data_IF_164204367358
#
_entry.id   IF_164204367358
#
_cell.length_a   1.000
_cell.length_b   1.000
_cell.length_c   1.000
_cell.angle_alpha   90.00
_cell.angle_beta   90.00
_cell.angle_gamma   90.00
#
_symmetry.space_group_name_H-M   'P 1'
#
loop_
_entity.id
_entity.type
_entity.pdbx_description
1 polymer ?
#
# COMPACT_ATOMS: atom_id res chain seq x y z
N UNK A 1 16.37 25.81 -0.60
CA UNK A 1 14.70 25.85 -0.41
C UNK A 1 14.09 25.04 -1.31
N UNK A 2 14.24 25.19 -2.92
CA UNK A 2 13.55 24.48 -3.71
C UNK A 2 13.26 23.07 -3.65
N UNK A 3 14.60 22.32 -2.95
CA UNK A 3 14.26 20.39 -2.97
C UNK A 3 13.08 20.74 -1.76
N UNK A 4 13.00 21.34 -0.36
CA UNK A 4 11.55 21.23 0.38
C UNK A 4 10.23 21.51 -0.12
N UNK A 5 10.34 22.70 -1.08
CA UNK A 5 9.37 22.57 -1.86
C UNK A 5 8.83 21.80 -2.25
N UNK A 6 9.57 21.44 -2.90
CA UNK A 6 9.25 19.94 -3.71
C UNK A 6 8.60 18.88 -3.76
N UNK A 7 9.38 18.62 -2.40
CA UNK A 7 9.01 17.42 -1.51
C UNK A 7 7.56 17.57 -0.98
N UNK A 8 7.45 19.20 -0.12
CA UNK A 8 5.63 19.35 0.08
C UNK A 8 5.05 18.94 -0.63
N UNK A 9 5.43 19.47 -2.24
CA UNK A 9 4.62 19.66 -3.07
C UNK A 9 3.64 18.10 -3.43
N UNK A 10 4.71 17.49 -3.63
CA UNK A 10 4.79 16.02 -3.54
C UNK A 10 3.87 14.96 -2.46
N UNK A 11 4.23 15.29 -1.60
CA UNK A 11 3.36 14.79 -0.22
C UNK A 11 2.41 15.42 -0.63
N UNK A 12 1.96 16.46 -0.62
CA UNK A 12 0.47 17.19 -0.23
C UNK A 12 -0.28 16.28 -1.39
N UNK A 13 0.52 16.16 -2.80
CA UNK A 13 -0.63 15.54 -3.33
C UNK A 13 -0.70 13.82 -3.38
N UNK A 14 0.26 13.66 -3.27
CA UNK A 14 -0.09 12.05 -2.56
C UNK A 14 -0.91 12.30 -1.15
N UNK A 15 -1.00 12.88 -0.61
CA UNK A 15 -1.98 13.18 1.07
C UNK A 15 -3.65 13.12 0.69
N UNK A 16 -3.54 13.93 -0.58
CA UNK A 16 -5.22 14.51 -1.11
C UNK A 16 -5.57 13.36 -1.45
N UNK A 17 -4.54 11.99 -2.77
CA UNK A 17 -5.61 10.80 -3.14
C UNK A 17 -5.74 9.83 -1.93
N UNK A 18 -4.55 9.73 -1.30
CA UNK A 18 -4.81 8.44 -0.25
C UNK A 18 -5.84 8.77 0.92
N UNK A 19 -6.06 10.11 1.45
CA UNK A 19 -7.29 10.60 2.03
C UNK A 19 -8.24 9.77 1.61
N UNK A 20 -8.62 10.27 0.57
CA UNK A 20 -10.11 9.83 -0.19
C UNK A 20 -9.90 8.20 -0.47
N UNK A 21 -8.86 7.37 -0.31
CA UNK A 21 -9.40 5.56 -0.47
C UNK A 21 -10.13 5.29 0.41
N UNK A 22 -10.00 5.84 2.26
CA UNK A 22 -10.55 5.36 3.53
C UNK A 22 -11.92 6.27 4.00
N UNK A 23 -11.60 7.46 3.23
CA UNK A 23 -12.81 7.76 3.45
C UNK A 23 -14.21 7.45 3.04
N UNK A 24 -14.66 6.22 2.26
CA UNK A 24 -15.37 5.79 1.37
C UNK A 24 -16.05 4.93 2.10
N UNK A 25 -15.25 4.22 2.92
CA UNK A 25 -15.01 2.84 4.20
C UNK A 25 -16.32 2.90 5.06
N UNK A 26 -16.06 4.36 5.75
CA UNK A 26 -17.05 4.70 6.92
C UNK A 26 -18.28 5.41 5.85
N UNK A 27 -18.84 6.06 4.65
CA UNK A 27 -19.71 6.46 4.44
C UNK A 27 -20.59 5.25 3.68
N UNK A 28 -19.83 3.78 3.25
CA UNK A 28 -20.32 2.68 2.63
C UNK A 28 -22.31 2.46 2.52
N UNK A 29 -22.43 2.75 3.89
CA UNK A 29 -24.08 2.30 3.74
C UNK A 29 -25.23 3.59 3.21
N UNK A 30 -24.48 5.23 3.89
CA UNK A 30 -24.95 6.11 3.17
C UNK A 30 -24.60 6.58 1.60
N UNK A 31 -23.88 5.85 1.08
CA UNK A 31 -23.74 5.79 -0.61
C UNK A 31 -24.32 4.80 -1.41
N UNK A 32 -24.65 3.74 -0.51
CA UNK A 32 -25.71 2.64 -1.30
C UNK A 32 -27.30 3.06 -1.01
N UNK A 33 -27.92 3.62 -0.09
CA UNK A 33 -29.00 4.13 0.33
C UNK A 33 -28.96 5.15 -1.05
N UNK A 34 -28.42 5.97 -1.13
CA UNK A 34 -28.25 7.23 -1.90
C UNK A 34 -28.22 6.87 -3.80
N UNK A 35 -27.52 5.76 -4.24
CA UNK A 35 -27.66 5.16 -5.16
C UNK A 35 -28.49 4.18 -5.55
N UNK A 36 -29.33 3.96 -4.27
CA UNK A 36 -30.90 3.25 -4.32
C UNK A 36 -29.73 1.48 -4.67
N UNK A 37 -28.73 1.06 -3.52
CA UNK A 37 -27.98 -0.05 -4.11
C UNK A 37 -27.43 -0.68 -3.01
N UNK A 38 -26.88 -2.09 -2.91
CA UNK A 38 -26.20 -2.83 -1.58
C UNK A 38 -25.26 -2.17 -1.57
N UNK A 39 -24.86 -2.65 -0.05
CA UNK A 39 -23.64 -2.40 0.19
C UNK A 39 -22.21 -3.30 -0.19
N UNK A 40 -22.90 -4.46 -0.51
CA UNK A 40 -22.15 -5.42 -1.45
C UNK A 40 -21.89 -5.18 -2.72
N UNK A 41 -22.38 -4.24 -3.38
CA UNK A 41 -22.10 -3.98 -4.97
C UNK A 41 -21.48 -2.17 -4.54
N UNK A 42 -21.69 -1.52 -3.13
CA UNK A 42 -20.95 -0.43 -3.30
C UNK A 42 -19.63 -0.87 -2.73
N UNK A 43 -19.32 -2.24 -2.49
CA UNK A 43 -17.77 -2.11 -1.74
C UNK A 43 -17.12 -2.64 -2.85
N UNK A 44 -17.39 -2.96 -4.28
CA UNK A 44 -16.46 -2.41 -5.05
C UNK A 44 -15.87 -1.06 -5.67
N UNK A 45 -16.80 0.21 -4.83
CA UNK A 45 -16.18 1.23 -5.32
C UNK A 45 -14.93 1.46 -4.38
N UNK A 46 -14.48 0.53 -3.78
CA UNK A 46 -13.25 0.41 -2.56
C UNK A 46 -12.11 -0.49 -3.28
N UNK A 47 -13.14 -1.77 -3.42
CA UNK A 47 -11.82 -2.73 -4.21
C UNK A 47 -11.37 -2.66 -5.57
N UNK A 48 -12.22 -2.52 -6.24
CA UNK A 48 -11.46 -2.43 -7.66
C UNK A 48 -10.80 -0.91 -7.81
N UNK A 49 -10.70 -0.05 -6.91
CA UNK A 49 -9.75 0.98 -6.64
C UNK A 49 -8.68 0.28 -6.23
N UNK A 50 -8.91 0.05 -5.22
CA UNK A 50 -7.64 -0.76 -4.56
C UNK A 50 -6.43 -1.77 -5.64
N UNK A 51 -7.27 -2.26 -6.16
CA UNK A 51 -6.56 -3.25 -7.00
C UNK A 51 -5.70 -2.56 -8.42
N UNK A 52 -6.39 -1.42 -9.01
CA UNK A 52 -5.98 -0.95 -10.07
C UNK A 52 -4.96 0.19 -9.37
N UNK A 53 -5.10 0.35 -7.99
CA UNK A 53 -3.86 1.25 -7.52
C UNK A 53 -2.44 0.62 -7.48
N UNK A 54 -2.82 -1.02 -7.15
CA UNK A 54 -1.81 -1.98 -7.02
C UNK A 54 -1.09 -2.42 -8.83
N UNK A 55 -1.83 -2.91 -9.54
CA UNK A 55 -1.84 -3.43 -10.36
C UNK A 55 -1.31 -1.97 -11.66
N UNK A 56 -2.05 -0.92 -12.10
CA UNK A 56 -1.57 -0.11 -12.70
C UNK A 56 0.05 1.12 -12.11
N UNK A 57 0.17 0.74 -11.26
CA UNK A 57 1.92 1.29 -10.65
C UNK A 57 3.03 1.27 -11.06
N UNK A 58 2.98 -0.20 -11.57
CA UNK A 58 4.65 -0.86 -12.55
C UNK A 58 4.56 -0.26 -13.70
N UNK A 59 3.17 0.24 -14.58
CA UNK A 59 3.20 0.14 -15.68
C UNK A 59 3.23 1.92 -15.85
N UNK A 60 2.96 2.80 -14.79
CA UNK A 60 3.21 4.26 -14.94
C UNK A 60 4.84 4.38 -14.20
N UNK A 61 5.38 3.62 -13.53
CA UNK A 61 7.06 3.61 -13.32
C UNK A 61 7.56 3.21 -14.64
N UNK A 62 7.15 2.61 -15.22
CA UNK A 62 8.19 2.31 -16.20
C UNK A 62 8.07 3.61 -17.48
N UNK A 63 6.12 4.09 -17.42
CA UNK A 63 6.10 4.91 -18.30
C UNK A 63 6.75 6.59 -17.91
N UNK A 64 7.05 6.66 -16.38
CA UNK A 64 8.27 7.66 -15.68
C UNK A 64 9.24 7.64 -16.40
N UNK A 65 9.98 6.50 -16.22
CA UNK A 65 11.07 6.25 -16.59
C UNK A 65 11.30 6.86 -18.09
N UNK A 66 10.36 6.28 -18.83
CA UNK A 66 10.66 6.66 -20.67
C UNK A 66 10.48 8.39 -21.02
N UNK A 67 9.11 8.52 -20.35
CA UNK A 67 8.14 10.02 -20.98
C UNK A 67 8.49 11.06 -20.09
N UNK A 68 8.95 10.34 -18.85
CA UNK A 68 9.31 11.46 -17.48
C UNK A 68 8.64 11.35 -15.99
N UNK A 69 9.46 11.55 -14.96
CA UNK A 69 8.16 11.03 -14.50
C UNK A 69 7.49 12.08 -14.17
N UNK A 70 7.86 14.00 -14.17
CA UNK A 70 6.78 14.83 -14.19
C UNK A 70 5.64 14.49 -15.23
N UNK A 71 5.86 14.21 -16.13
CA UNK A 71 4.54 14.64 -16.79
C UNK A 71 3.70 12.90 -16.49
N UNK A 72 4.41 11.80 -16.02
CA UNK A 72 3.14 10.83 -15.97
C UNK A 72 2.48 11.33 -13.97
N UNK A 73 3.19 12.20 -12.83
CA UNK A 73 3.30 12.87 -11.92
C UNK A 73 1.60 13.73 -12.13
N UNK A 74 2.02 14.56 -13.10
CA UNK A 74 0.81 15.52 -13.38
C UNK A 74 -0.41 14.83 -13.94
N UNK A 75 -0.16 14.04 -15.11
CA UNK A 75 -1.27 13.33 -15.52
C UNK A 75 -1.86 12.21 -15.18
N UNK A 76 -1.61 11.44 -14.02
CA UNK A 76 -1.98 11.08 -13.13
C UNK A 76 -2.73 12.00 -12.09
N UNK A 77 -2.30 12.92 -11.71
CA UNK A 77 -2.86 13.81 -10.59
C UNK A 77 -4.44 14.34 -11.46
N UNK A 78 -3.56 14.56 -12.44
CA UNK A 78 -5.26 15.48 -13.76
C UNK A 78 -5.95 14.23 -13.75
N UNK A 79 -5.82 13.29 -14.16
CA UNK A 79 -6.68 11.76 -13.97
C UNK A 79 -7.74 11.91 -13.05
N UNK A 80 -6.81 11.53 -11.64
CA UNK A 80 -7.60 11.44 -10.57
C UNK A 80 -8.54 12.75 -10.20
N UNK A 81 -8.01 14.02 -10.45
CA UNK A 81 -8.98 14.90 -10.52
C UNK A 81 -10.36 15.22 -11.15
N UNK A 82 -10.32 14.98 -12.59
CA UNK A 82 -11.16 14.70 -13.41
C UNK A 82 -12.21 13.46 -13.00
N UNK A 83 -11.67 12.17 -13.17
CA UNK A 83 -12.55 10.88 -12.16
C UNK A 83 -13.30 11.60 -10.47
N UNK A 84 -12.48 12.68 -9.81
CA UNK A 84 -12.85 12.60 -8.61
C UNK A 84 -14.27 13.59 -9.06
N UNK A 85 -14.11 14.54 -10.09
CA UNK A 85 -15.63 15.15 -9.91
C UNK A 85 -16.82 14.15 -11.06
N UNK A 86 -15.94 13.25 -11.75
CA UNK A 86 -17.23 12.15 -12.25
C UNK A 86 -17.82 11.60 -11.21
N UNK A 87 -16.96 11.03 -10.24
CA UNK A 87 -17.56 10.15 -8.95
C UNK A 87 -18.56 11.10 -8.35
N UNK A 88 -18.30 12.21 -8.17
CA UNK A 88 -19.15 12.92 -7.69
C UNK A 88 -20.75 13.40 -8.32
N UNK A 89 -20.35 13.10 -9.47
CA UNK A 89 -21.58 13.20 -10.52
C UNK A 89 -22.22 11.81 -10.88
N UNK A 90 -22.00 10.77 -10.06
CA UNK A 90 -22.33 9.44 -10.49
C UNK A 90 -23.85 9.18 -10.14
N UNK A 91 -24.36 8.69 -10.72
CA UNK A 91 -25.97 8.44 -10.72
C UNK A 91 -26.69 7.03 -10.55
N UNK A 92 -25.43 6.51 -10.70
CA UNK A 92 -25.82 4.48 -10.14
C UNK A 92 -24.37 3.88 -9.62
N UNK A 93 -24.75 3.30 -8.91
CA UNK A 93 -23.64 2.02 -8.32
C UNK A 93 -22.86 2.04 -9.73
N UNK A 94 -22.65 1.59 -10.77
CA UNK A 94 -21.68 1.18 -11.82
C UNK A 94 -20.94 2.11 -11.89
N UNK A 95 -21.49 3.56 -12.67
CA UNK A 95 -20.62 4.54 -13.08
C UNK A 95 -19.65 5.15 -11.58
N UNK A 96 -20.10 4.93 -10.15
CA UNK A 96 -19.36 5.09 -9.47
C UNK A 96 -18.09 3.98 -9.43
N UNK A 97 -18.20 3.07 -9.29
CA UNK A 97 -17.23 1.92 -9.26
C UNK A 97 -16.12 2.43 -10.47
N UNK A 98 -16.73 2.61 -11.77
CA UNK A 98 -15.66 2.75 -12.74
C UNK A 98 -14.84 4.10 -12.59
N UNK A 99 -15.62 5.15 -12.02
CA UNK A 99 -15.03 6.61 -11.94
C UNK A 99 -14.14 6.17 -11.02
N UNK A 100 -14.21 6.18 -9.86
CA UNK A 100 -13.71 6.09 -8.96
C UNK A 100 -13.00 4.92 -8.83
N UNK A 101 -12.90 3.87 -9.79
CA UNK A 101 -11.75 2.43 -10.30
C UNK A 101 -10.60 3.81 -11.16
N UNK A 102 -11.29 4.26 -12.21
CA UNK A 102 -10.40 5.39 -12.90
C UNK A 102 -9.47 6.45 -12.14
N UNK A 103 -10.02 6.89 -11.10
CA UNK A 103 -9.19 8.43 -10.77
C UNK A 103 -8.38 6.95 -9.43
N UNK A 104 -8.89 6.19 -9.35
CA UNK A 104 -7.26 5.68 -8.38
C UNK A 104 -6.20 4.71 -9.56
N UNK A 105 -6.70 4.82 -10.62
CA UNK A 105 -5.47 4.40 -11.58
C UNK A 105 -4.57 5.32 -12.29
N UNK A 106 -5.12 6.72 -12.22
CA UNK A 106 -4.44 7.95 -12.37
C UNK A 106 -4.12 8.34 -10.97
N UNK A 107 -4.16 8.20 -9.74
CA UNK A 107 -3.78 8.61 -8.22
C UNK A 107 -2.74 7.35 -8.06
N UNK A 108 -2.54 5.96 -8.93
CA UNK A 108 -1.65 5.36 -8.77
C UNK A 108 -0.06 5.54 -9.17
N UNK A 109 -0.29 6.68 -10.40
CA UNK A 109 0.69 7.16 -11.30
C UNK A 109 1.79 8.03 -9.81
N UNK A 110 1.28 8.71 -9.37
CA UNK A 110 1.84 9.35 -7.96
C UNK A 110 2.61 8.73 -7.21
N UNK A 111 2.36 7.28 -6.84
CA UNK A 111 3.87 6.38 -6.16
C UNK A 111 5.23 6.42 -6.52
N UNK A 112 5.26 6.13 -7.36
CA UNK A 112 6.62 5.34 -8.71
C UNK A 112 7.25 6.91 -8.70
N UNK A 113 6.24 7.87 -9.28
CA UNK A 113 6.74 9.18 -9.70
C UNK A 113 7.59 9.93 -8.48
N UNK A 114 6.63 10.14 -7.24
CA UNK A 114 7.30 11.14 -6.34
C UNK A 114 8.66 10.24 -5.74
N UNK A 115 8.35 9.10 -5.62
CA UNK A 115 9.56 8.11 -5.01
C UNK A 115 10.66 8.30 -6.15
N UNK A 116 10.47 8.19 -7.03
CA UNK A 116 11.60 8.38 -8.08
C UNK A 116 12.29 10.00 -8.17
N UNK A 117 11.09 11.06 -7.79
CA UNK A 117 11.74 12.39 -7.59
C UNK A 117 12.97 12.55 -5.87
N UNK A 118 11.78 11.88 -4.99
CA UNK A 118 12.77 11.81 -3.80
C UNK A 118 14.67 11.15 -3.68
N UNK A 119 14.24 10.02 -4.76
CA UNK A 119 14.96 9.32 -4.84
C UNK A 119 16.53 10.30 -5.48
N UNK A 120 16.31 11.06 -6.58
CA UNK A 120 16.84 11.45 -7.40
C UNK A 120 17.31 12.88 -6.96
N UNK A 121 16.60 13.57 -5.14
CA UNK A 121 16.36 14.83 -5.36
C UNK A 121 17.37 14.64 -4.37
N UNK A 122 17.90 13.39 -3.62
CA UNK A 122 18.62 13.18 -2.24
C UNK A 122 19.52 12.44 -2.12
N UNK A 123 20.84 12.24 -1.98
CA UNK A 123 21.78 11.76 -1.83
C UNK A 123 21.59 10.49 -1.35
N UNK A 124 22.21 9.24 -1.79
CA UNK A 124 22.03 7.43 -1.04
C UNK A 124 21.84 7.51 0.49
N UNK A 125 23.05 8.63 1.18
CA UNK A 125 22.75 8.64 2.53
C UNK A 125 21.79 9.36 3.23
N UNK A 126 21.12 10.32 2.50
CA UNK A 126 20.06 10.93 3.49
C UNK A 126 18.64 10.76 2.80
N UNK A 127 18.49 9.40 2.00
CA UNK A 127 17.27 8.95 1.44
C UNK A 127 16.07 8.70 2.54
N UNK A 128 16.41 7.77 3.06
CA UNK A 128 15.87 7.14 4.32
C UNK A 128 14.56 8.53 4.81
N UNK A 129 15.61 10.11 5.33
CA UNK A 129 14.70 10.96 6.06
C UNK A 129 13.62 11.73 5.17
N UNK A 130 13.75 12.03 3.89
CA UNK A 130 12.78 12.25 3.04
C UNK A 130 11.80 10.80 2.37
N UNK A 131 12.04 9.64 2.53
CA UNK A 131 11.28 8.38 2.45
C UNK A 131 10.53 8.49 3.98
N UNK A 132 10.85 8.80 5.10
CA UNK A 132 10.26 8.38 6.49
C UNK A 132 9.22 10.01 6.52
N UNK A 133 8.96 10.76 5.62
CA UNK A 133 8.22 11.56 5.63
C UNK A 133 6.88 11.07 4.46
N UNK A 134 7.71 10.50 3.32
CA UNK A 134 6.38 9.80 2.17
C UNK A 134 5.63 8.70 3.04
N UNK A 135 5.83 7.81 4.24
CA UNK A 135 6.08 7.14 4.60
C UNK A 135 4.97 7.01 5.79
N UNK A 136 4.84 8.64 6.39
CA UNK A 136 4.45 9.63 7.42
C UNK A 136 2.92 10.11 6.77
N UNK A 137 3.06 10.48 5.53
CA UNK A 137 1.81 11.00 4.48
C UNK A 137 0.86 9.59 4.13
N UNK A 138 1.46 8.40 3.79
CA UNK A 138 0.85 7.09 3.23
C UNK A 138 0.43 6.65 4.09
N UNK A 139 1.08 6.81 5.57
CA UNK A 139 0.00 6.19 6.44
C UNK A 139 -0.92 6.87 7.49
N UNK A 140 -0.59 8.20 7.31
CA UNK A 140 -1.12 9.07 7.87
C UNK A 140 -2.23 9.55 7.55
N UNK A 141 -2.21 9.75 5.89
CA UNK A 141 -3.87 10.40 5.45
C UNK A 141 -4.80 9.31 5.39
N UNK A 142 -4.90 8.21 5.47
CA UNK A 142 -5.79 7.41 5.59
C UNK A 142 -6.31 7.18 6.95
N UNK A 143 -5.75 7.42 8.14
CA UNK A 143 -5.72 7.68 9.28
C UNK A 143 -7.15 9.19 9.74
N UNK A 144 -6.45 10.02 8.61
CA UNK A 144 -7.38 11.30 9.20
C UNK A 144 -8.20 11.22 7.90
N UNK A 145 -8.21 10.35 6.78
CA UNK A 145 -9.86 10.16 6.14
C UNK A 145 -10.64 9.34 7.16
N UNK A 146 -10.43 8.44 7.96
CA UNK A 146 -11.19 7.57 8.76
C UNK A 146 -11.93 8.49 9.81
N UNK A 147 -11.12 9.08 10.97
CA UNK A 147 -11.37 10.22 11.61
C UNK A 147 -12.13 11.30 11.41
N UNK A 148 -11.62 12.07 10.17
CA UNK A 148 -12.34 13.24 9.56
C UNK A 148 -13.71 12.83 8.93
N UNK A 149 -13.30 11.67 8.13
CA UNK A 149 -14.32 11.46 7.06
C UNK A 149 -16.00 11.15 7.76
N UNK A 150 -15.99 11.08 8.49
CA UNK A 150 -17.35 10.52 9.22
C UNK A 150 -18.32 12.24 9.65
N UNK A 151 -17.37 13.00 10.20
CA UNK A 151 -18.04 14.17 10.19
C UNK A 151 -18.10 15.28 9.02
N UNK A 152 -16.97 14.79 8.07
CA UNK A 152 -17.16 15.17 7.06
C UNK A 152 -18.63 14.78 6.15
N UNK A 153 -18.72 13.51 5.90
CA UNK A 153 -19.65 12.94 5.55
C UNK A 153 -21.56 13.14 5.64
N UNK A 154 -21.28 13.18 7.05
CA UNK A 154 -22.71 13.90 7.76
C UNK A 154 -23.28 15.27 7.81
N UNK A 155 -21.87 16.11 7.05
CA UNK A 155 -22.01 17.55 7.20
C UNK A 155 -22.58 18.18 5.71
N UNK A 156 -21.41 17.37 4.94
CA UNK A 156 -21.41 17.96 3.81
C UNK A 156 -21.91 17.00 2.51
N UNK A 157 -22.02 15.82 3.01
CA UNK A 157 -22.57 14.46 2.05
C UNK A 157 -21.25 14.20 1.20
N UNK A 158 -21.16 12.83 0.98
CA UNK A 158 -20.36 12.19 0.31
C UNK A 158 -19.83 12.99 -0.71
N UNK A 159 -20.77 13.15 -2.02
CA UNK A 159 -20.47 13.90 -3.01
C UNK A 159 -19.50 15.19 -2.98
N UNK A 160 -19.54 15.81 -1.98
CA UNK A 160 -19.03 17.41 -2.10
C UNK A 160 -17.58 17.05 -1.52
N UNK A 161 -17.32 15.88 -0.79
CA UNK A 161 -16.44 15.65 -0.22
C UNK A 161 -15.19 15.04 -1.75
N UNK A 162 -15.79 14.82 -2.73
CA UNK A 162 -15.04 14.07 -4.42
C UNK A 162 -15.04 15.55 -4.81
N UNK A 163 -16.16 16.19 -4.60
CA UNK A 163 -15.96 17.76 -5.57
C UNK A 163 -14.89 18.52 -4.91
N UNK A 164 -14.42 18.61 -3.69
CA UNK A 164 -13.61 19.41 -2.45
C UNK A 164 -12.04 18.67 -3.30
N UNK A 165 -12.78 17.10 -3.54
CA UNK A 165 -11.13 16.74 -4.09
C UNK A 165 -10.39 17.10 -5.52
N UNK A 166 -10.98 17.28 -5.66
CA UNK A 166 -10.68 17.60 -7.93
C UNK A 166 -10.17 19.03 -7.68
N UNK A 167 -10.49 20.44 -6.97
CA UNK A 167 -10.19 21.64 -7.00
C UNK A 167 -8.08 21.59 -6.71
N UNK A 168 -7.97 20.36 -5.27
CA UNK A 168 -6.58 20.04 -4.71
C UNK A 168 -6.43 19.47 -6.23
N UNK A 169 -6.53 18.77 -6.40
CA UNK A 169 -5.96 17.75 -7.66
C UNK A 169 -5.47 19.08 -8.42
N UNK A 170 -5.99 19.45 -9.36
CA UNK A 170 -6.11 20.37 -10.17
C UNK A 170 -5.11 21.69 -9.52
N UNK A 171 -5.04 22.40 -8.47
CA UNK A 171 -4.20 22.81 -7.95
C UNK A 171 -2.50 22.33 -8.27
N UNK A 172 -2.74 21.15 -7.26
CA UNK A 172 -1.94 20.42 -7.61
C UNK A 172 -0.86 19.97 -8.25
N UNK A 173 -1.73 20.14 -9.65
CA UNK A 173 -1.15 19.64 -11.00
C UNK A 173 -0.36 21.22 -11.55
N UNK A 174 -1.05 22.19 -11.10
CA UNK A 174 -0.49 23.52 -11.34
C UNK A 174 0.64 23.78 -11.05
N UNK A 175 1.02 23.52 -9.65
CA UNK A 175 1.65 23.93 -8.51
C UNK A 175 3.29 22.82 -9.13
N UNK A 176 2.29 20.81 -9.39
CA UNK A 176 3.84 20.46 -9.40
C UNK A 176 3.99 20.82 -11.23
N UNK A 177 3.40 21.16 -12.01
CA UNK A 177 4.09 21.51 -13.57
C UNK A 177 5.34 22.93 -13.21
N UNK A 178 5.00 23.77 -12.40
CA UNK A 178 5.96 24.82 -12.44
C UNK A 178 6.77 24.34 -11.62
N UNK A 179 6.82 24.09 -10.94
CA UNK A 179 7.61 23.30 -9.56
C UNK A 179 9.14 22.48 -9.40
N UNK A 180 8.10 21.22 -10.48
CA UNK A 180 9.04 19.66 -11.12
C UNK A 180 9.97 19.88 -11.76
N UNK A 181 11.24 19.85 -11.86
CA UNK A 181 12.36 19.65 -12.82
C UNK A 181 11.81 18.32 -13.68
N UNK A 182 12.17 18.44 -15.17
CA UNK A 182 12.10 17.79 -15.97
C UNK A 182 13.11 16.70 -15.27
N UNK A 183 12.67 15.27 -15.68
CA UNK A 183 13.81 14.23 -15.47
C UNK A 183 14.16 13.26 -16.51
N UNK A 184 15.54 13.36 -16.42
CA UNK A 184 15.95 12.84 -17.69
C UNK A 184 15.27 11.69 -18.14
N UNK A 185 15.21 10.88 -19.52
CA UNK A 185 14.19 10.30 -19.84
C UNK A 185 15.25 9.27 -20.88
N UNK A 186 14.77 7.87 -20.80
CA UNK A 186 15.57 7.05 -21.32
C UNK A 186 15.02 7.40 -23.12
N UNK A 187 16.36 7.05 -23.59
CA UNK A 187 16.04 7.71 -25.10
C UNK A 187 16.11 6.22 -25.70
N UNK A 188 15.34 5.80 -27.16
CA UNK A 188 15.61 4.46 -28.14
C UNK A 188 15.02 3.49 -26.98
N UNK A 189 14.33 3.14 -25.96
CA UNK A 189 13.27 2.20 -25.21
C UNK A 189 12.52 2.17 -25.83
N UNK A 190 11.31 1.17 -25.74
CA UNK A 190 10.47 0.47 -26.41
C UNK A 190 9.20 0.24 -25.30
N UNK A 191 8.23 0.48 -25.24
CA UNK A 191 7.38 0.30 -24.19
C UNK A 191 6.66 -1.00 -24.46
N UNK A 192 7.19 -1.95 -23.56
CA UNK A 192 6.38 -3.52 -23.18
C UNK A 192 5.08 -3.45 -23.06
N UNK A 193 4.40 -3.25 -23.81
CA UNK A 193 2.83 -3.26 -23.77
C UNK A 193 1.96 -4.57 -23.42
N UNK A 194 2.62 -5.74 -24.00
CA UNK A 194 2.45 -7.14 -23.70
C UNK A 194 2.65 -7.35 -22.26
N UNK A 195 3.73 -6.92 -21.80
CA UNK A 195 4.83 -7.28 -20.57
C UNK A 195 3.45 -6.56 -19.68
N UNK A 196 3.41 -5.39 -19.68
CA UNK A 196 2.57 -4.87 -19.06
C UNK A 196 0.51 -4.65 -18.70
N UNK A 197 0.44 -5.58 -20.16
CA UNK A 197 -0.83 -6.10 -19.47
C UNK A 197 -0.82 -7.66 -19.09
N UNK A 198 0.32 -8.29 -19.28
CA UNK A 198 -0.01 -9.23 -18.78
C UNK A 198 0.20 -9.80 -17.13
N UNK A 199 1.31 -8.48 -16.98
CA UNK A 199 1.15 -8.27 -15.31
C UNK A 199 0.31 -7.75 -14.72
N UNK A 200 -0.55 -6.60 -15.63
CA UNK A 200 -1.13 -6.06 -14.77
C UNK A 200 -2.95 -7.36 -14.62
N UNK A 201 -3.09 -8.06 -15.83
CA UNK A 201 -4.13 -8.82 -15.77
C UNK A 201 -3.70 -9.92 -14.54
N UNK A 202 -2.60 -10.38 -14.96
CA UNK A 202 -2.09 -11.52 -13.78
C UNK A 202 -2.52 -11.05 -12.38
N UNK A 203 -2.08 -9.62 -11.86
CA UNK A 203 -2.01 -9.56 -10.77
C UNK A 203 -3.28 -9.22 -9.92
N UNK A 204 -4.33 -9.16 -11.02
CA UNK A 204 -5.05 -8.42 -11.00
C UNK A 204 -6.17 -9.70 -10.66
N UNK A 205 -6.12 -10.74 -11.22
CA UNK A 205 -7.00 -11.51 -11.56
C UNK A 205 -6.40 -12.79 -9.85
N UNK A 206 -5.11 -12.61 -9.05
CA UNK A 206 -4.06 -13.39 -8.28
C UNK A 206 -5.28 -12.36 -7.08
N UNK A 207 -5.01 -10.89 -7.11
CA UNK A 207 -6.04 -10.09 -6.32
C UNK A 207 -7.33 -10.19 -6.35
N UNK A 208 -7.70 -10.40 -6.88
CA UNK A 208 -9.03 -10.89 -7.30
C UNK A 208 -9.74 -12.14 -6.43
N UNK A 209 -8.93 -13.34 -6.66
CA UNK A 209 -9.25 -14.36 -6.31
C UNK A 209 -8.98 -14.30 -4.50
N UNK A 210 -8.19 -13.85 -4.69
CA UNK A 210 -7.43 -13.23 -2.46
C UNK A 210 -8.47 -13.06 -2.39
N UNK A 211 -8.90 -11.60 -2.60
CA UNK A 211 -10.23 -10.70 -2.05
C UNK A 211 -11.32 -11.42 -1.81
N UNK A 212 -11.68 -12.02 -2.81
CA UNK A 212 -13.17 -12.73 -3.19
C UNK A 212 -13.31 -14.28 -2.47
N UNK A 213 -11.72 -14.65 -2.17
CA UNK A 213 -11.61 -15.61 -1.51
C UNK A 213 -12.73 -15.84 -0.27
N UNK A 214 -13.21 -15.12 0.94
CA UNK A 214 -14.02 -15.35 2.05
C UNK A 214 -15.35 -15.47 1.59
N UNK A 215 -15.63 -14.54 0.40
CA UNK A 215 -16.64 -14.52 -0.22
C UNK A 215 -17.91 -15.51 -1.18
N UNK A 216 -16.47 -16.37 -1.79
CA UNK A 216 -16.93 -17.07 -2.52
C UNK A 216 -16.46 -18.81 -2.48
N UNK A 217 -15.72 -18.65 -1.24
CA UNK A 217 -15.21 -20.08 -0.44
C UNK A 217 -13.88 -20.64 -1.27
N UNK A 218 -12.33 -20.10 -0.15
CA UNK A 218 -11.66 -20.03 -0.92
C UNK A 218 -10.97 -21.28 -2.22
N UNK A 219 -11.81 -22.27 -1.97
CA UNK A 219 -11.77 -24.22 -2.21
C UNK A 219 -12.42 -24.12 -3.47
N UNK A 220 -13.50 -22.99 -3.50
CA UNK A 220 -14.57 -22.83 -4.80
C UNK A 220 -14.21 -23.03 -5.87
N UNK A 221 -14.59 -23.69 -6.98
CA UNK A 221 -14.37 -23.64 -8.12
C UNK A 221 -14.04 -22.40 -8.92
N UNK A 222 -15.04 -21.44 -8.61
CA UNK A 222 -15.08 -20.31 -9.22
C UNK A 222 -13.37 -19.56 -8.57
N UNK A 223 -13.31 -19.38 -6.94
CA UNK A 223 -11.65 -18.97 -6.81
C UNK A 223 -10.47 -19.88 -7.15
N UNK A 224 -10.58 -20.92 -7.19
CA UNK A 224 -9.43 -21.34 -8.00
C UNK A 224 -9.28 -21.73 -9.74
N UNK A 225 -10.37 -20.99 -10.34
CA UNK A 225 -10.16 -20.73 -11.43
C UNK A 225 -9.28 -19.67 -12.29
N UNK A 226 -10.13 -18.54 -11.05
CA UNK A 226 -9.71 -17.12 -11.48
C UNK A 226 -7.85 -17.25 -11.00
N UNK A 227 -7.59 -17.94 -9.44
CA UNK A 227 -6.07 -17.94 -9.34
C UNK A 227 -5.41 -18.65 -10.36
N UNK A 228 -5.73 -19.63 -10.60
CA UNK A 228 -5.21 -20.57 -11.66
C UNK A 228 -5.30 -19.89 -12.94
N UNK A 229 -6.06 -18.87 -13.53
CA UNK A 229 -5.99 -18.21 -15.21
C UNK A 229 -5.13 -16.75 -14.38
N UNK A 230 -4.84 -16.45 -13.54
CA UNK A 230 -3.89 -15.24 -13.07
C UNK A 230 -2.44 -16.10 -12.95
N UNK A 231 -2.34 -17.24 -12.49
CA UNK A 231 -1.06 -18.24 -12.36
C UNK A 231 -0.50 -18.23 -13.98
N UNK A 232 -1.26 -18.19 -14.32
CA UNK A 232 -1.00 -18.81 -16.03
C UNK A 232 -0.95 -17.75 -17.03
N UNK A 233 -1.33 -16.61 -16.76
CA UNK A 233 -1.03 -15.61 -16.93
C UNK A 233 0.39 -14.83 -16.51
N UNK A 234 0.96 -15.01 -15.31
CA UNK A 234 2.31 -14.38 -14.84
C UNK A 234 3.10 -15.23 -15.25
N UNK A 235 3.02 -16.41 -15.74
CA UNK A 235 3.76 -17.18 -16.19
C UNK A 235 4.12 -17.05 -17.45
N UNK A 236 3.05 -16.65 -18.33
CA UNK A 236 3.22 -16.02 -19.37
C UNK A 236 3.86 -14.66 -19.52
N UNK A 237 3.68 -13.39 -18.69
CA UNK A 237 4.18 -12.47 -18.16
C UNK A 237 6.18 -12.74 -18.18
N UNK A 238 6.49 -14.07 -16.98
CA UNK A 238 8.01 -14.30 -17.30
C UNK A 238 8.23 -14.57 -18.33
N UNK A 239 7.82 -15.04 -19.16
CA UNK A 239 7.99 -15.65 -20.66
C UNK A 239 8.21 -14.68 -21.63
N UNK A 240 7.24 -13.57 -22.08
CA UNK A 240 7.45 -12.64 -22.82
C UNK A 240 8.58 -11.52 -21.83
N UNK A 241 9.05 -11.09 -20.84
CA UNK A 241 10.16 -10.66 -20.09
C UNK A 241 11.18 -11.04 -20.44
N UNK A 242 11.24 -12.22 -20.44
CA UNK A 242 12.77 -12.99 -20.91
C UNK A 242 13.21 -12.71 -22.21
N UNK A 243 12.29 -12.41 -23.20
CA UNK A 243 12.14 -12.29 -24.49
C UNK A 243 12.18 -10.82 -25.00
N UNK A 244 11.71 -10.05 -24.10
CA UNK A 244 11.61 -8.46 -24.29
C UNK A 244 13.04 -7.80 -24.44
N UNK A 245 13.10 -7.23 -25.38
CA UNK A 245 14.67 -6.08 -25.42
C UNK A 245 14.74 -4.83 -24.64
N UNK A 246 13.39 -4.65 -23.92
CA UNK A 246 13.70 -4.14 -23.10
C UNK A 246 12.41 -4.14 -21.88
N UNK A 247 12.72 -5.13 -21.08
CA UNK A 247 11.81 -5.57 -19.97
C UNK A 247 11.40 -4.37 -19.26
N UNK A 248 9.97 -4.78 -19.07
CA UNK A 248 9.21 -3.57 -17.83
C UNK A 248 9.66 -3.73 -16.41
N UNK A 249 10.11 -5.45 -16.55
CA UNK A 249 10.86 -5.70 -14.89
C UNK A 249 12.22 -6.54 -15.01
N UNK A 250 12.73 -5.78 -15.00
CA UNK A 250 14.50 -7.00 -15.25
C UNK A 250 14.41 -8.12 -14.16
N UNK A 251 13.95 -8.75 -14.33
CA UNK A 251 14.02 -10.12 -13.89
C UNK A 251 15.30 -10.84 -13.20
N UNK A 252 16.38 -10.14 -13.89
CA UNK A 252 17.80 -10.57 -12.97
C UNK A 252 18.02 -9.81 -11.78
N UNK A 253 17.01 -9.23 -11.23
CA UNK A 253 17.12 -8.13 -10.12
C UNK A 253 16.66 -8.97 -8.95
N UNK A 254 15.64 -9.98 -9.24
CA UNK A 254 15.56 -10.74 -8.33
C UNK A 254 16.38 -12.23 -7.65
N UNK A 255 17.57 -12.10 -8.48
CA UNK A 255 19.10 -12.80 -8.46
C UNK A 255 19.77 -11.73 -7.41
N UNK A 256 19.34 -10.54 -7.16
CA UNK A 256 20.31 -9.55 -6.93
C UNK A 256 20.09 -9.23 -5.12
N UNK A 257 20.63 -9.82 -4.12
CA UNK A 257 20.39 -9.90 -2.94
C UNK A 257 19.51 -8.77 -2.40
N UNK A 258 20.35 -7.72 -2.24
CA UNK A 258 19.94 -6.21 -1.92
C UNK A 258 19.15 -5.74 -2.71
N UNK A 259 18.35 -5.94 -4.17
CA UNK A 259 16.93 -5.88 -4.47
C UNK A 259 15.71 -6.78 -4.34
N UNK A 260 15.90 -8.32 -4.00
CA UNK A 260 15.11 -9.49 -3.61
C UNK A 260 14.18 -9.33 -2.40
N UNK A 261 15.95 -9.36 -0.96
CA UNK A 261 15.68 -9.07 -0.10
C UNK A 261 14.93 -8.39 0.86
N UNK A 262 15.06 -7.07 0.13
CA UNK A 262 14.24 -5.60 0.88
C UNK A 262 12.98 -5.82 0.68
N UNK A 263 12.69 -6.16 -0.65
CA UNK A 263 11.22 -6.38 -1.21
C UNK A 263 10.39 -7.29 -0.77
N UNK A 264 10.82 -8.60 -0.48
CA UNK A 264 10.35 -9.72 0.37
C UNK A 264 9.86 -9.63 1.82
N UNK A 265 11.19 -8.76 2.51
CA UNK A 265 11.01 -8.50 4.18
C UNK A 265 10.13 -7.47 4.26
N UNK A 266 9.67 -6.43 3.43
CA UNK A 266 9.29 -5.42 3.46
C UNK A 266 7.63 -5.82 3.27
N UNK A 267 7.42 -7.01 2.27
CA UNK A 267 5.81 -7.61 1.41
C UNK A 267 5.58 -8.63 2.83
N UNK A 268 6.48 -9.38 3.28
CA UNK A 268 6.16 -10.02 4.31
C UNK A 268 5.78 -9.50 5.71
N UNK A 269 6.26 -8.44 6.07
CA UNK A 269 5.95 -7.76 6.84
C UNK A 269 4.98 -6.92 7.16
N UNK A 270 4.76 -6.13 5.74
CA UNK A 270 2.92 -5.57 5.25
C UNK A 270 2.24 -6.91 5.73
N UNK A 271 2.25 -8.11 5.27
CA UNK A 271 1.47 -9.21 5.36
C UNK A 271 0.86 -8.83 7.00
N UNK A 272 1.69 -9.56 7.66
CA UNK A 272 1.63 -9.22 8.78
C UNK A 272 0.79 -8.20 9.43
N UNK A 273 1.18 -6.77 8.76
CA UNK A 273 0.87 -5.28 9.09
C UNK A 273 -0.74 -5.61 8.83
N UNK A 274 -0.88 -5.59 7.49
CA UNK A 274 -2.40 -5.27 7.24
C UNK A 274 -3.24 -6.73 7.84
N UNK A 275 -2.84 -7.85 7.63
CA UNK A 275 -4.07 -9.02 8.02
C UNK A 275 -3.64 -8.84 9.61
N UNK A 276 -3.55 -8.47 10.17
CA UNK A 276 -3.45 -7.60 11.86
C UNK A 276 -4.78 -6.96 11.49
N UNK A 277 -4.23 -5.55 10.65
CA UNK A 277 -5.25 -4.48 10.61
C UNK A 277 -6.86 -5.01 10.48
N UNK A 278 -7.14 -6.55 9.86
CA UNK A 278 -8.17 -6.34 9.32
C UNK A 278 -8.92 -7.87 10.53
N UNK A 279 -7.86 -8.20 10.84
CA UNK A 279 -8.25 -9.43 12.26
C UNK A 279 -8.23 -9.03 13.26
N UNK A 280 -7.69 -8.15 14.10
CA UNK A 280 -7.87 -7.15 15.43
C UNK A 280 -9.05 -6.76 15.96
N UNK A 281 -9.99 -5.93 14.75
CA UNK A 281 -10.86 -5.40 15.00
C UNK A 281 -12.13 -6.30 15.54
N UNK A 282 -11.72 -7.69 14.68
CA UNK A 282 -12.88 -8.62 14.73
C UNK A 282 -12.66 -9.37 15.60
N UNK A 283 -11.30 -9.65 16.03
CA UNK A 283 -11.06 -10.22 17.69
C UNK A 283 -11.98 -9.26 18.86
N UNK A 284 -11.60 -7.88 18.65
CA UNK A 284 -12.46 -7.10 19.84
C UNK A 284 -13.65 -6.77 19.56
N UNK A 285 -14.29 -6.79 18.44
CA UNK A 285 -15.55 -7.17 18.40
C UNK A 285 -16.59 -8.42 18.48
N UNK A 286 -15.83 -9.37 17.50
CA UNK A 286 -16.48 -10.60 17.95
C UNK A 286 -16.38 -11.43 19.16
N UNK A 287 -14.75 -11.30 19.49
CA UNK A 287 -14.10 -12.14 20.42
C UNK A 287 -14.22 -11.98 21.90
N UNK A 288 -14.17 -10.31 21.84
CA UNK A 288 -14.82 -9.41 23.66
C UNK A 288 -16.09 -9.04 23.32
N UNK A 289 -16.47 -8.43 22.59
CA UNK A 289 -17.81 -8.07 22.73
C UNK A 289 -17.58 -6.22 22.95
N UNK A 290 -16.06 -5.57 22.59
CA UNK A 290 -16.04 -4.25 22.69
C UNK A 290 -17.18 -3.45 21.80
N UNK A 291 -17.48 -2.58 21.95
CA UNK A 291 -18.43 -1.41 20.96
C UNK A 291 -17.02 -0.76 19.88
N UNK A 292 -18.03 -0.52 18.63
CA UNK A 292 -17.51 0.30 17.45
C UNK A 292 -16.65 1.30 17.92
N UNK A 293 -17.38 2.18 18.58
CA UNK A 293 -15.97 3.14 19.11
C UNK A 293 -15.51 3.00 19.59
N UNK A 294 -15.37 1.67 20.89
CA UNK A 294 -14.50 1.97 21.46
C UNK A 294 -13.17 1.00 20.33
N UNK A 295 -13.45 0.56 20.13
CA UNK A 295 -12.68 -0.70 18.58
C UNK A 295 -11.81 0.63 18.06
N UNK A 296 -12.26 1.50 17.73
CA UNK A 296 -12.38 2.79 17.16
C UNK A 296 -10.84 3.63 17.32
N UNK A 297 -10.84 3.77 18.69
CA UNK A 297 -10.35 4.79 19.65
C UNK A 297 -8.54 3.70 19.53
N UNK A 298 -8.98 2.23 20.07
CA UNK A 298 -8.10 1.34 19.68
C UNK A 298 -7.02 0.94 18.77
N UNK A 299 -7.91 1.01 17.66
CA UNK A 299 -6.89 0.67 16.10
C UNK A 299 -5.97 1.84 15.32
N UNK A 300 -6.78 2.92 16.07
CA UNK A 300 -5.80 3.92 15.56
C UNK A 300 -4.25 4.40 16.14
N UNK A 301 -4.20 3.46 17.32
CA UNK A 301 -2.78 3.45 17.95
C UNK A 301 -1.63 3.14 16.75
N UNK A 302 -1.84 1.57 16.04
CA UNK A 302 -1.33 1.45 14.66
C UNK A 302 -0.55 2.76 13.65
N UNK A 303 -1.93 2.93 13.15
CA UNK A 303 -1.12 3.88 11.68
C UNK A 303 -0.59 5.43 12.62
N UNK A 304 -1.19 5.84 13.25
CA UNK A 304 -0.03 6.80 14.27
C UNK A 304 0.67 6.64 14.64
N UNK A 305 1.20 5.61 15.31
CA UNK A 305 2.43 5.50 15.85
C UNK A 305 3.04 5.04 14.36
N UNK A 306 3.30 4.41 13.35
CA UNK A 306 3.74 4.46 12.37
C UNK A 306 3.75 5.69 11.53
N UNK A 307 2.66 6.32 11.55
CA UNK A 307 3.29 8.40 11.10
C UNK A 307 4.41 8.44 11.84
N UNK A 308 3.73 8.64 13.47
CA UNK A 308 5.26 9.68 14.03
C UNK A 308 6.39 8.90 14.00
N UNK A 309 6.62 7.39 13.85
CA UNK A 309 7.96 7.15 13.68
C UNK A 309 8.72 7.11 12.64
N UNK A 310 7.83 6.93 11.75
CA UNK A 310 8.86 6.68 10.05
C UNK A 310 9.55 7.93 9.69
N UNK A 311 9.28 9.19 10.10
CA UNK A 311 10.14 10.16 9.79
C UNK A 311 11.43 10.07 10.89
N UNK A 312 11.61 9.18 11.85
CA UNK A 312 12.95 9.24 12.75
C UNK A 312 13.42 8.22 12.11
N UNK A 313 12.85 6.81 11.57
CA UNK A 313 13.69 5.93 10.80
C UNK A 313 14.90 6.38 10.02
N UNK A 314 15.23 7.61 9.25
CA UNK A 314 16.65 7.99 9.28
C UNK A 314 17.63 8.43 9.88
N UNK A 315 17.44 8.17 11.50
CA UNK A 315 18.29 8.52 12.54
C UNK A 315 18.70 7.11 13.03
N UNK A 316 17.91 5.77 13.06
CA UNK A 316 17.65 4.55 13.24
C UNK A 316 18.64 3.70 12.09
N UNK A 317 18.43 4.48 11.09
CA UNK A 317 19.24 3.79 9.87
C UNK A 317 20.73 4.21 9.68
N UNK A 318 21.03 5.68 9.44
CA UNK A 318 22.09 6.29 10.18
C UNK A 318 22.80 5.82 11.36
N UNK A 319 22.52 5.21 12.16
CA UNK A 319 23.03 4.83 13.60
C UNK A 319 23.50 3.11 13.31
N UNK A 320 22.67 2.33 13.12
CA UNK A 320 22.35 1.04 12.86
C UNK A 320 22.82 0.23 11.11
N UNK A 321 22.39 1.16 10.49
CA UNK A 321 22.28 0.64 9.18
C UNK A 321 20.65 0.07 8.43
N UNK A 322 20.52 0.40 6.99
CA UNK A 322 19.50 0.43 6.29
C UNK A 322 18.99 -1.31 6.82
N UNK A 323 19.52 -2.14 6.37
CA UNK A 323 19.92 -3.92 7.22
C UNK A 323 19.27 -3.99 8.50
N UNK A 324 19.78 -3.34 9.16
CA UNK A 324 19.27 -3.79 10.68
C UNK A 324 18.45 -2.98 10.90
N UNK A 325 17.75 -1.72 10.20
CA UNK A 325 16.69 -0.79 10.43
C UNK A 325 15.33 -1.74 10.03
N UNK A 326 15.55 -2.57 8.62
CA UNK A 326 14.73 -3.25 8.06
C UNK A 326 14.68 -4.90 9.68
N UNK A 327 15.16 -5.31 9.95
CA UNK A 327 15.41 -6.20 10.74
C UNK A 327 14.53 -6.01 12.28
N UNK A 328 14.98 -4.85 12.80
CA UNK A 328 14.37 -3.98 13.91
C UNK A 328 12.97 -4.28 13.60
N UNK A 329 12.65 -3.31 12.44
CA UNK A 329 10.98 -3.27 12.59
C UNK A 329 10.43 -4.57 12.03
N UNK A 330 10.96 -5.55 11.19
CA UNK A 330 10.46 -6.89 11.55
C UNK A 330 10.31 -7.85 12.78
N UNK A 331 11.00 -7.64 13.64
CA UNK A 331 11.09 -8.29 14.90
C UNK A 331 10.00 -6.83 15.81
N UNK A 332 9.81 -6.06 15.92
CA UNK A 332 8.68 -5.23 16.44
C UNK A 332 7.63 -5.71 15.57
N UNK A 333 6.91 -5.79 14.54
CA UNK A 333 5.67 -6.24 14.36
C UNK A 333 5.35 -7.97 14.46
N UNK A 334 6.62 -8.58 14.46
CA UNK A 334 6.42 -10.41 14.45
C UNK A 334 5.78 -10.26 16.51
N UNK A 335 6.97 -9.31 17.07
CA UNK A 335 6.75 -9.32 18.41
C UNK A 335 5.13 -8.82 18.89
N UNK A 336 4.55 -7.99 18.40
CA UNK A 336 3.05 -7.18 18.31
C UNK A 336 2.26 -8.60 17.78
N UNK A 337 2.60 -9.25 16.64
CA UNK A 337 1.65 -10.27 16.61
C UNK A 337 1.39 -11.26 17.38
N UNK A 338 2.16 -11.73 18.63
CA UNK A 338 2.26 -12.64 19.24
C UNK A 338 1.96 -12.02 20.56
N UNK A 339 2.27 -10.77 21.10
CA UNK A 339 1.37 -10.22 21.76
C UNK A 339 -0.20 -9.67 21.44
N UNK A 340 -0.54 -9.80 20.16
CA UNK A 340 -1.87 -9.60 20.28
C UNK A 340 -2.55 -10.84 19.92
N UNK A 341 -1.76 -12.18 19.60
CA UNK A 341 -2.33 -13.45 19.90
C UNK A 341 -3.08 -13.77 21.62
N UNK A 342 -2.15 -13.01 22.31
CA UNK A 342 -2.35 -13.63 23.52
C UNK A 342 -3.16 -12.88 24.55
N UNK A 343 -4.40 -11.73 23.47
CA UNK A 343 -5.20 -11.19 23.73
C UNK A 343 -6.53 -11.68 24.07
N UNK A 344 -7.04 -11.62 25.54
CA UNK A 344 -8.22 -12.40 26.06
C UNK A 344 -8.92 -11.34 26.55
N UNK A 345 -10.49 -12.22 27.20
CA UNK A 345 -11.18 -11.11 28.09
C UNK A 345 -10.94 -10.38 29.14
N UNK A 346 -9.48 -10.61 29.80
CA UNK A 346 -8.94 -9.90 30.65
C UNK A 346 -7.82 -8.61 30.20
N UNK A 347 -7.96 -8.74 29.01
CA UNK A 347 -6.82 -7.83 28.23
C UNK A 347 -6.91 -6.53 28.70
N UNK A 348 -6.09 -5.92 29.23
CA UNK A 348 -6.26 -4.04 29.11
C UNK A 348 -6.36 -3.13 27.71
N UNK A 349 -6.99 -2.06 27.60
CA UNK A 349 -6.93 -1.38 26.55
C UNK A 349 -5.38 -1.04 26.42
N UNK A 350 -4.67 -0.81 27.21
CA UNK A 350 -3.10 -0.17 27.38
C UNK A 350 -2.52 -1.74 26.48
N UNK A 351 -2.09 -2.57 27.22
CA UNK A 351 -2.12 -4.06 26.14
C UNK A 351 -2.18 -4.08 24.96
N UNK A 352 -3.11 -3.67 24.36
CA UNK A 352 -3.95 -3.71 23.04
C UNK A 352 -3.54 -2.83 21.77
N UNK A 353 -3.61 -1.46 22.71
CA UNK A 353 -2.70 -0.51 22.39
C UNK A 353 -1.29 -0.20 22.61
N UNK A 354 -0.72 -1.12 23.05
CA UNK A 354 0.55 -1.17 23.02
C UNK A 354 0.81 -2.29 22.12
N UNK A 355 0.54 -3.28 21.88
CA UNK A 355 0.85 -4.30 20.70
C UNK A 355 0.35 -3.64 19.30
N UNK A 356 -0.73 -3.01 19.25
CA UNK A 356 -1.00 -2.16 17.86
C UNK A 356 0.20 -1.44 17.61
N UNK A 357 0.59 -0.15 18.46
CA UNK A 357 1.58 0.42 18.30
C UNK A 357 2.68 -0.14 18.28
N UNK A 358 2.96 -1.39 18.68
CA UNK A 358 4.56 -1.46 18.79
C UNK A 358 4.35 -2.21 16.99
N UNK A 359 3.42 -2.55 16.18
CA UNK A 359 3.61 -2.83 14.73
C UNK A 359 3.50 -1.80 13.76
N UNK A 360 2.82 -0.98 14.54
CA UNK A 360 3.37 0.54 13.76
C UNK A 360 4.74 1.40 13.68
N UNK A 361 5.16 0.81 14.64
CA UNK A 361 6.57 1.66 15.19
C UNK A 361 7.41 0.47 13.75
N UNK A 362 7.00 -0.64 13.96
CA UNK A 362 7.94 -1.83 13.48
C UNK A 362 8.04 -1.45 11.94
N UNK A 363 6.83 -1.30 11.51
CA UNK A 363 6.62 -0.87 9.97
C UNK A 363 7.42 0.56 10.12
N UNK A 364 6.95 1.90 10.26
CA UNK A 364 7.29 2.53 10.39
C UNK A 364 8.59 3.10 10.39
N UNK A 365 9.60 2.30 11.23
CA UNK A 365 11.37 2.15 11.01
C UNK A 365 11.62 1.29 9.82
N UNK A 366 11.15 -0.18 9.83
CA UNK A 366 11.49 -0.97 8.50
C UNK A 366 11.34 -0.37 6.86
N UNK A 367 10.07 0.28 6.66
CA UNK A 367 9.80 0.94 5.11
C UNK A 367 10.29 1.43 4.60
N UNK A 368 10.79 2.75 4.86
CA UNK A 368 11.61 4.09 4.48
C UNK A 368 13.02 3.37 4.69
N UNK A 369 13.41 2.62 5.28
CA UNK A 369 14.95 2.00 5.46
C UNK A 369 15.07 1.05 4.09
N UNK A 370 14.54 -0.06 4.10
CA UNK A 370 14.24 -1.02 3.19
C UNK A 370 13.90 -0.65 1.70
N UNK A 371 13.39 0.53 1.60
CA UNK A 371 13.03 1.15 0.30
C UNK A 371 14.04 2.39 0.06
N UNK A 372 14.76 2.93 1.26
CA UNK A 372 16.33 3.57 0.67
C UNK A 372 17.29 2.13 0.06
N UNK A 373 17.23 1.30 0.72
CA UNK A 373 18.04 0.27 0.51
C UNK A 373 17.74 -0.31 -1.18
N UNK A 374 16.81 -0.19 -1.24
CA UNK A 374 16.06 -0.70 -3.05
C UNK A 374 16.67 0.45 -3.66
N UNK A 375 16.65 1.38 -3.90
CA UNK A 375 16.56 2.52 -4.57
C UNK A 375 18.29 2.82 -4.43
N UNK A 376 19.00 2.30 -3.29
CA UNK A 376 20.35 2.50 -3.60
C UNK A 376 21.22 1.49 -4.28
N UNK A 377 20.22 0.07 -4.52
CA UNK A 377 20.57 -0.85 -5.25
C UNK A 377 20.39 -1.12 -6.30
N UNK A 378 19.67 -0.23 -7.15
CA UNK A 378 19.52 -0.03 -8.51
C UNK A 378 20.03 1.46 -9.69
N UNK A 379 20.03 1.44 -11.02
CA UNK A 379 20.11 2.59 -11.29
C UNK A 379 19.30 3.47 -11.45
N UNK A 380 19.88 4.60 -11.47
CA UNK A 380 18.89 5.68 -11.40
C UNK A 380 18.29 6.05 -12.30
N UNK A 381 18.09 5.47 -13.27
CA UNK A 381 17.27 5.08 -14.49
C UNK A 381 15.90 4.20 -14.19
N UNK A 382 16.44 3.51 -13.46
CA UNK A 382 14.86 2.42 -13.24
C UNK A 382 14.55 2.65 -11.14
N UNK A 383 14.47 3.81 -11.13
CA UNK A 383 14.54 3.64 -9.93
C UNK A 383 12.37 3.78 -9.97
N UNK A 384 11.86 4.55 -11.11
CA UNK A 384 10.39 4.05 -10.92
C UNK A 384 10.08 2.96 -10.89
N UNK A 385 10.58 2.28 -12.21
CA UNK A 385 10.32 0.40 -12.21
C UNK A 385 10.57 0.01 -10.75
N UNK A 386 11.99 0.42 -10.21
CA UNK A 386 11.95 -0.34 -8.87
C UNK A 386 10.87 -0.25 -7.73
N UNK A 387 10.31 1.36 -7.58
CA UNK A 387 9.36 1.57 -6.72
C UNK A 387 8.22 0.94 -6.94
N UNK A 388 7.15 0.80 -8.21
CA UNK A 388 6.47 0.51 -8.71
C UNK A 388 6.74 -1.27 -8.23
N UNK A 389 7.86 -2.18 -8.54
CA UNK A 389 7.68 -3.29 -7.96
C UNK A 389 7.45 -3.59 -7.23
N UNK A 390 8.47 -2.39 -6.13
CA UNK A 390 8.17 -2.63 -4.39
C UNK A 390 6.40 -2.44 -3.96
N UNK A 391 5.99 -1.33 -4.42
CA UNK A 391 4.49 -0.98 -4.19
C UNK A 391 3.94 -2.30 -4.46
N UNK A 392 3.84 -2.96 -5.82
CA UNK A 392 3.06 -4.24 -6.39
C UNK A 392 3.62 -5.00 -5.28
N UNK A 393 4.60 -5.62 -4.96
CA UNK A 393 4.79 -6.16 -3.71
C UNK A 393 4.13 -6.29 -2.46
N UNK A 394 4.16 -5.28 -1.74
CA UNK A 394 3.59 -4.65 -0.60
C UNK A 394 2.15 -5.19 -0.76
N UNK A 395 1.62 -4.38 -1.75
CA UNK A 395 -0.09 -4.48 -2.07
C UNK A 395 -0.17 -6.12 -2.04
N UNK A 396 0.51 -6.91 -2.69
CA UNK A 396 0.22 -8.18 -2.53
C UNK A 396 0.27 -8.73 -1.78
N UNK A 397 1.33 -8.76 -0.61
CA UNK A 397 1.72 -9.02 0.59
C UNK A 397 0.51 -8.30 1.65
N UNK A 398 -0.52 -7.36 1.47
CA UNK A 398 -1.02 -6.98 2.20
C UNK A 398 -2.56 -7.57 2.10
N UNK A 399 -2.77 -7.84 1.00
CA UNK A 399 -3.93 -8.49 0.63
C UNK A 399 -3.68 -9.91 0.91
N UNK A 400 -2.83 -10.97 0.83
CA UNK A 400 -2.63 -11.94 0.93
C UNK A 400 -2.54 -12.26 2.52
N UNK A 401 -1.98 -10.86 3.13
CA UNK A 401 -2.20 -11.41 4.68
C UNK A 401 -3.37 -11.09 5.12
N UNK A 402 -4.55 -9.99 5.05
CA UNK A 402 -6.05 -10.00 5.14
C UNK A 402 -6.83 -11.56 4.70
N UNK A 403 -6.22 -12.18 3.88
CA UNK A 403 -6.93 -13.11 3.45
C UNK A 403 -6.43 -14.28 3.72
N UNK A 404 -5.45 -14.51 4.10
CA UNK A 404 -4.83 -15.78 4.58
C UNK A 404 -5.15 -15.83 6.15
N UNK A 405 -4.95 -14.60 7.12
CA UNK A 405 -5.19 -14.22 8.35
C UNK A 405 -6.86 -14.78 8.62
N UNK A 406 -7.56 -14.26 7.68
CA UNK A 406 -9.07 -14.60 7.60
C UNK A 406 -9.67 -15.99 7.84
N UNK A 407 -8.81 -16.32 6.64
CA UNK A 407 -9.22 -18.06 6.06
C UNK A 407 -8.35 -18.73 7.37
N UNK A 408 -7.46 -18.42 7.95
CA UNK A 408 -7.14 -19.75 8.77
C UNK A 408 -7.95 -18.91 10.32
N UNK A 409 -8.16 -18.15 10.45
CA UNK A 409 -9.26 -17.73 11.58
C UNK A 409 -10.79 -18.75 11.46
N UNK A 410 -11.30 -18.33 10.13
CA UNK A 410 -12.52 -19.59 9.58
C UNK A 410 -12.32 -21.05 9.63
N UNK A 411 -10.79 -21.20 9.72
CA UNK A 411 -10.80 -22.73 9.66
C UNK A 411 -10.49 -23.22 10.48
N UNK A 412 -10.21 -22.44 11.87
CA UNK A 412 -10.00 -23.03 13.41
C UNK A 412 -10.91 -22.32 14.20
N UNK A 413 -12.10 -21.74 13.71
CA UNK A 413 -13.19 -21.39 14.56
C UNK A 413 -14.02 -22.45 15.75
N UNK A 414 -13.63 -24.26 15.03
CA UNK A 414 -14.13 -24.98 15.81
C UNK A 414 -13.35 -25.13 17.36
N UNK A 415 -11.76 -24.49 17.11
CA UNK A 415 -11.50 -24.59 18.27
C UNK A 415 -11.62 -23.24 19.64
N UNK A 416 -12.46 -22.57 19.40
CA UNK A 416 -13.03 -21.34 19.96
C UNK A 416 -12.57 -20.25 19.29
N UNK A 417 -14.01 -18.96 19.86
CA UNK A 417 -13.20 -18.21 18.96
C UNK A 417 -12.15 -16.92 19.02
N UNK A 418 -12.11 -16.93 20.37
CA UNK A 418 -10.80 -16.52 21.00
C UNK A 418 -9.22 -16.97 19.93
N UNK A 419 -9.40 -18.33 20.64
CA UNK A 419 -8.29 -18.93 20.07
C UNK A 419 -8.25 -19.15 18.43
N UNK A 420 -8.81 -19.06 17.71
CA UNK A 420 -8.73 -18.55 15.94
C UNK A 420 -8.65 -17.58 15.95
N UNK A 421 -8.89 -16.41 16.60
CA UNK A 421 -7.96 -15.05 16.03
C UNK A 421 -6.43 -15.37 16.33
N UNK A 422 -6.49 -16.30 17.73
CA UNK A 422 -4.53 -15.88 18.07
C UNK A 422 -4.34 -16.90 17.07
N UNK A 423 -4.71 -17.65 16.78
CA UNK A 423 -4.05 -18.31 15.31
C UNK A 423 -3.95 -17.78 13.96
N UNK A 424 -4.49 -16.96 13.63
CA UNK A 424 -4.88 -16.16 13.04
C UNK A 424 -3.40 -15.20 13.16
N UNK A 425 -3.13 -14.45 13.78
CA UNK A 425 -2.25 -13.41 14.55
C UNK A 425 -1.23 -14.33 14.60
N UNK A 426 -0.73 -15.64 14.85
CA UNK A 426 0.29 -16.61 14.69
C UNK A 426 0.85 -16.57 13.25
N UNK A 427 -0.02 -16.84 12.35
CA UNK A 427 0.14 -16.51 11.36
C UNK A 427 1.06 -15.51 10.93
N UNK A 428 0.71 -14.45 11.25
CA UNK A 428 0.99 -13.04 10.74
C UNK A 428 2.54 -13.31 11.50
N UNK A 429 2.55 -13.56 12.60
CA UNK A 429 3.90 -13.49 13.62
C UNK A 429 4.69 -14.14 12.36
N UNK A 430 4.32 -15.62 12.00
CA UNK A 430 5.39 -16.61 11.39
C UNK A 430 6.03 -15.63 9.99
N UNK A 431 4.77 -14.90 9.49
CA UNK A 431 5.57 -14.04 8.16
C UNK A 431 6.17 -13.18 8.44
N UNK A 432 6.13 -12.50 9.35
CA UNK A 432 7.20 -11.52 9.99
C UNK A 432 8.39 -12.07 10.02
N UNK A 433 8.81 -13.44 10.87
CA UNK A 433 9.67 -13.97 11.24
C UNK A 433 10.28 -14.46 9.90
N UNK A 434 9.69 -15.05 8.79
CA UNK A 434 10.41 -15.07 7.30
C UNK A 434 10.95 -13.47 7.00
N UNK A 435 10.24 -12.75 7.19
CA UNK A 435 10.47 -11.16 6.68
C UNK A 435 11.79 -10.45 7.33
N UNK A 436 12.08 -11.49 8.61
CA UNK A 436 13.13 -10.99 9.41
C UNK A 436 14.37 -11.99 8.90
N UNK A 437 14.32 -12.74 8.37
CA UNK A 437 15.36 -13.96 7.56
C UNK A 437 15.98 -13.13 6.40
N UNK A 438 14.34 -12.67 5.96
CA UNK A 438 14.98 -12.06 4.78
C UNK A 438 15.79 -10.68 4.52
N UNK A 439 15.33 -9.93 5.72
CA UNK A 439 15.76 -8.87 5.99
C UNK A 439 17.57 -8.63 6.34
N UNK A 440 17.64 -10.10 7.21
CA UNK A 440 19.22 -10.62 7.69
C UNK A 440 19.85 -10.84 6.51
N UNK A 441 19.51 -11.33 5.15
CA UNK A 441 20.09 -11.98 3.80
C UNK A 441 20.53 -10.76 3.18
N UNK A 442 20.14 -9.53 3.39
CA UNK A 442 20.91 -8.47 2.15
C UNK A 442 22.47 -7.83 2.82
N UNK A 443 23.20 -7.69 2.23
CA UNK A 443 24.42 -7.44 2.29
C UNK A 443 24.58 -5.73 2.76
N UNK A 444 25.29 -5.95 3.60
CA UNK A 444 25.79 -4.54 3.97
C UNK A 444 26.08 -3.78 3.48
N UNK A 445 25.57 -2.47 2.79
CA UNK A 445 26.03 -1.46 2.30
C UNK A 445 27.51 -0.83 2.84
N UNK A 446 28.35 -1.17 2.14
CA UNK A 446 29.61 -0.34 2.76
C UNK A 446 29.27 1.00 3.21
N UNK A 447 29.52 1.69 4.37
CA UNK A 447 29.46 2.77 4.78
C UNK A 447 30.55 4.18 3.71
N UNK A 448 29.96 4.83 2.76
CA UNK A 448 30.78 5.94 2.68
C UNK A 448 30.99 6.62 3.75
N UNK A 449 32.12 6.88 4.64
CA UNK A 449 32.71 7.62 5.68
C UNK A 449 32.42 8.87 5.17
#
# INVERSE_FOLDING_TARGET
>A
SRRKATLGVLLGCVFTVSFMITLLVVSLKTVADDLNSTTGVISWAITAPMLAFGVVGPAFGKVGDLWGHKRVFVGGLFIAGVFAICTALAWDAPSMIIFRTLSAAGGSALGPAAMAYINRMFDPSERVRPLGYWSFVTAGAPVIGVVAGVPLVSIFGWRTIFLMQAPLCLIGCIVAWWLLGDTERRKNVKFDVQGALSLGIGSVLILLAINRGPAWGFISARTLSVALLGVVVLIYFVRVEKRASDPMLPLQWFRTRNVAFPVASQALTNFAYMGGFMIVPQLLEIGLGFSTSHIGWLIIARPLVFSLVAPFSGRIAMRFGERNAGVIGAIAVMFSMLLLSQVDAGASDLYIAFGLSLSGMGLGIASPALTALLANSVDVADLGVASAVQQLLNQMGAVLGAAVMVGVHEATISSGIVKSFSYALLAGAISSAIGIFAASAVRRTPRVL
#
